data_IF_460134796560
#
_entry.id   IF_460134796560
#
_cell.length_a   1.000
_cell.length_b   1.000
_cell.length_c   1.000
_cell.angle_alpha   90.00
_cell.angle_beta   90.00
_cell.angle_gamma   90.00
#
_symmetry.space_group_name_H-M   'P 1'
#
loop_
_entity.id
_entity.type
_entity.pdbx_description
1 polymer ?
#
# COMPACT_ATOMS: atom_id res chain seq x y z
N UNK A 1 30.26 13.02 -17.91
CA UNK A 1 28.90 13.91 -17.98
C UNK A 1 27.76 13.31 -18.41
N UNK A 2 27.68 12.15 -18.76
CA UNK A 2 26.79 11.10 -19.36
C UNK A 2 25.53 10.37 -18.20
N UNK A 3 26.68 10.35 -17.16
CA UNK A 3 25.94 9.71 -15.97
C UNK A 3 25.00 10.78 -15.59
N UNK A 4 25.40 11.71 -15.01
CA UNK A 4 24.64 12.85 -14.37
C UNK A 4 23.60 13.28 -15.11
N UNK A 5 23.36 13.31 -16.57
CA UNK A 5 22.49 13.03 -17.35
C UNK A 5 21.11 11.85 -17.36
N UNK A 6 22.02 11.02 -17.08
CA UNK A 6 20.75 9.68 -17.04
C UNK A 6 19.98 9.81 -15.53
N UNK A 7 21.33 9.82 -14.72
CA UNK A 7 20.35 10.33 -13.19
C UNK A 7 19.30 11.29 -13.25
N UNK A 8 19.60 12.55 -13.73
CA UNK A 8 18.71 13.88 -13.75
C UNK A 8 17.31 12.70 -14.73
N UNK A 9 17.55 12.46 -15.63
CA UNK A 9 16.92 11.60 -16.61
C UNK A 9 15.86 10.49 -15.71
N UNK A 10 16.04 9.65 -14.96
CA UNK A 10 15.61 8.74 -14.20
C UNK A 10 14.41 9.56 -13.34
N UNK A 11 15.53 10.50 -12.46
CA UNK A 11 14.58 11.30 -11.32
C UNK A 11 13.03 11.89 -11.91
N UNK A 12 13.52 12.55 -13.48
CA UNK A 12 12.60 12.90 -13.92
C UNK A 12 11.57 12.38 -14.05
N UNK A 13 11.93 10.89 -14.96
CA UNK A 13 11.08 9.98 -15.00
C UNK A 13 9.93 9.20 -13.65
N UNK A 14 10.90 9.05 -12.56
CA UNK A 14 10.25 8.55 -11.88
C UNK A 14 9.06 9.60 -10.77
N UNK A 15 9.22 10.93 -10.76
CA UNK A 15 8.72 11.83 -10.49
C UNK A 15 7.61 11.60 -11.83
N UNK A 16 7.21 11.82 -12.65
CA UNK A 16 6.06 11.75 -13.69
C UNK A 16 5.74 10.60 -13.06
N UNK A 17 6.15 9.84 -12.70
CA UNK A 17 5.42 8.12 -12.25
C UNK A 17 4.23 8.07 -10.94
N UNK A 18 5.44 9.10 -10.17
CA UNK A 18 5.03 8.97 -8.70
C UNK A 18 3.57 10.24 -9.54
N UNK A 19 3.54 11.45 -10.03
CA UNK A 19 2.50 12.61 -10.28
C UNK A 19 1.26 11.13 -10.78
N UNK A 20 1.53 10.70 -11.87
CA UNK A 20 0.56 9.65 -12.50
C UNK A 20 -0.13 9.02 -11.54
N UNK A 21 0.35 8.22 -10.01
CA UNK A 21 -0.48 7.59 -9.38
C UNK A 21 -1.13 8.69 -8.67
N UNK A 22 -0.91 9.82 -8.03
CA UNK A 22 -1.48 10.62 -7.28
C UNK A 22 -2.92 10.66 -8.45
N UNK A 23 -2.99 10.91 -9.54
CA UNK A 23 -3.78 11.32 -10.14
C UNK A 23 -4.96 9.71 -10.83
N UNK A 24 -4.63 8.83 -9.78
CA UNK A 24 -4.96 7.06 -10.42
C UNK A 24 -4.82 6.70 -11.41
N UNK A 25 -3.55 7.26 -12.27
CA UNK A 25 -3.65 6.75 -13.77
C UNK A 25 -2.06 5.54 -13.46
N UNK A 26 -2.28 4.69 -13.35
CA UNK A 26 -1.55 3.68 -12.87
C UNK A 26 -1.14 2.94 -14.08
N UNK A 27 -1.89 2.95 -14.84
CA UNK A 27 -1.19 2.42 -16.44
C UNK A 27 -0.11 3.56 -16.97
N UNK A 28 -0.23 4.99 -16.88
CA UNK A 28 0.83 6.11 -17.65
C UNK A 28 2.11 5.57 -16.48
N UNK A 29 1.53 5.95 -14.83
CA UNK A 29 2.88 5.32 -13.99
C UNK A 29 3.55 4.34 -14.56
N UNK A 30 2.82 2.68 -14.82
CA UNK A 30 3.78 1.91 -14.64
C UNK A 30 4.72 2.33 -15.99
N UNK A 31 4.28 2.83 -17.46
CA UNK A 31 5.39 4.02 -18.20
C UNK A 31 6.61 3.97 -18.02
N UNK A 32 6.18 5.14 -16.97
CA UNK A 32 7.24 5.82 -16.34
C UNK A 32 8.40 5.61 -15.66
N UNK A 33 7.82 4.55 -13.99
CA UNK A 33 8.50 3.86 -13.19
C UNK A 33 9.28 2.46 -14.70
N UNK A 34 9.15 2.14 -15.49
CA UNK A 34 9.79 1.00 -15.87
C UNK A 34 10.93 2.17 -16.89
N UNK A 35 10.61 3.00 -17.44
CA UNK A 35 11.95 3.74 -17.93
C UNK A 35 12.53 4.58 -17.01
N UNK A 36 12.18 4.81 -15.71
CA UNK A 36 13.00 5.28 -14.64
C UNK A 36 14.37 4.71 -14.43
N UNK A 37 13.57 3.05 -13.95
CA UNK A 37 14.43 1.88 -13.41
C UNK A 37 15.17 1.38 -14.33
N UNK A 38 14.96 1.66 -15.75
CA UNK A 38 15.92 1.24 -16.65
C UNK A 38 16.79 1.99 -17.38
N UNK A 39 16.86 3.67 -16.75
CA UNK A 39 17.84 4.20 -16.51
C UNK A 39 18.51 4.20 -15.09
N UNK A 40 18.34 3.86 -14.17
CA UNK A 40 19.08 4.09 -13.07
C UNK A 40 18.04 3.02 -12.22
N UNK A 41 18.59 1.58 -11.58
CA UNK A 41 18.22 0.47 -10.64
C UNK A 41 18.10 1.16 -9.09
N UNK A 42 17.44 1.68 -8.86
CA UNK A 42 16.70 2.32 -7.31
C UNK A 42 16.35 1.67 -6.61
N UNK A 43 16.46 1.31 -5.57
CA UNK A 43 15.21 0.37 -4.78
C UNK A 43 14.27 0.65 -3.83
N UNK A 44 14.28 2.74 -3.77
CA UNK A 44 13.56 3.36 -3.53
C UNK A 44 12.07 2.91 -4.44
N UNK A 45 12.48 3.10 -5.82
CA UNK A 45 11.57 3.27 -6.37
C UNK A 45 10.94 1.65 -6.94
N UNK A 46 11.22 0.66 -6.73
CA UNK A 46 10.72 -0.88 -6.78
C UNK A 46 9.74 -0.97 -6.27
N UNK A 47 8.89 -0.41 -4.94
CA UNK A 47 7.65 -0.44 -4.17
C UNK A 47 6.45 0.15 -5.16
N UNK A 48 6.77 1.21 -5.91
CA UNK A 48 5.64 1.87 -6.89
C UNK A 48 5.67 1.05 -8.04
N UNK A 49 6.63 0.46 -8.81
CA UNK A 49 6.32 -0.20 -9.45
C UNK A 49 5.99 -1.96 -9.73
N UNK A 50 5.99 -2.09 -8.24
CA UNK A 50 5.75 -2.90 -7.70
C UNK A 50 4.06 -3.33 -7.75
N UNK A 51 3.69 -1.83 -7.04
CA UNK A 51 1.97 -1.78 -6.93
C UNK A 51 1.41 -1.69 -8.17
N UNK A 52 2.12 -0.71 -9.43
CA UNK A 52 1.51 -0.73 -10.69
C UNK A 52 1.15 -2.26 -11.57
N UNK A 53 2.64 -2.66 -11.25
CA UNK A 53 2.73 -4.52 -12.14
C UNK A 53 1.35 -5.19 -11.44
N UNK A 54 1.37 -5.07 -9.87
CA UNK A 54 0.16 -6.15 -9.80
C UNK A 54 -1.21 -5.39 -9.88
N UNK A 55 -1.48 -4.16 -9.85
CA UNK A 55 -2.81 -3.32 -10.96
C UNK A 55 -2.99 -3.83 -11.69
N UNK A 56 -1.63 -3.32 -12.88
CA UNK A 56 -2.42 -3.58 -14.27
C UNK A 56 -1.79 -4.90 -14.81
N UNK A 57 -0.88 -6.21 -14.30
CA UNK A 57 -0.79 -7.03 -14.85
C UNK A 57 -1.41 -7.75 -14.00
N UNK A 58 -1.86 -8.11 -12.93
CA UNK A 58 -2.50 -9.20 -12.09
C UNK A 58 -1.10 -9.66 -11.21
N UNK A 59 -0.11 -9.42 -11.66
CA UNK A 59 1.26 -10.25 -10.83
C UNK A 59 1.82 -9.58 -9.65
N UNK A 60 0.40 -10.32 -8.36
CA UNK A 60 0.86 -9.75 -7.18
C UNK A 60 1.90 -10.21 -6.96
N UNK A 61 2.34 -11.47 -6.57
CA UNK A 61 3.86 -11.86 -5.96
C UNK A 61 4.74 -10.84 -6.60
N UNK A 62 5.21 -10.88 -8.14
CA UNK A 62 6.39 -9.88 -8.44
C UNK A 62 6.01 -8.56 -7.98
N UNK A 63 4.97 -8.00 -7.67
CA UNK A 63 4.57 -6.29 -7.15
C UNK A 63 5.08 -6.79 -5.49
N UNK A 64 4.60 -7.79 -4.98
CA UNK A 64 4.85 -7.91 -3.44
C UNK A 64 6.74 -7.85 -3.11
N UNK A 65 7.42 -8.97 -4.06
CA UNK A 65 8.77 -8.75 -3.74
C UNK A 65 9.59 -7.82 -4.10
N UNK A 66 8.58 -6.82 -4.94
CA UNK A 66 9.60 -5.60 -5.08
C UNK A 66 9.07 -4.52 -4.32
N UNK A 67 7.92 -4.35 -3.64
CA UNK A 67 7.55 -3.60 -2.07
C UNK A 67 8.78 -4.25 -0.98
N UNK A 68 8.66 -5.76 -0.99
CA UNK A 68 10.01 -6.05 0.10
C UNK A 68 11.22 -5.68 0.01
N UNK A 69 11.38 -5.42 -1.81
CA UNK A 69 12.87 -5.05 -1.57
C UNK A 69 13.30 -3.47 -1.29
N UNK A 70 12.11 -2.84 -1.38
CA UNK A 70 12.00 -1.47 -1.12
C UNK A 70 12.32 -0.92 0.69
N UNK A 71 11.45 -1.38 0.89
CA UNK A 71 11.57 -1.60 2.47
C UNK A 71 12.65 -2.36 3.03
N UNK A 72 13.08 -3.79 2.53
CA UNK A 72 14.96 -4.20 3.11
C UNK A 72 15.94 -2.84 2.50
N UNK A 73 15.45 -2.25 1.67
CA UNK A 73 16.60 -0.72 1.62
C UNK A 73 16.40 0.76 2.24
N UNK A 74 14.74 0.64 2.37
CA UNK A 74 14.59 2.14 3.35
C UNK A 74 13.33 1.36 4.25
N UNK A 75 13.42 0.85 5.11
CA UNK A 75 12.40 0.23 6.31
C UNK A 75 11.70 1.56 6.95
N UNK A 76 11.99 2.43 6.82
CA UNK A 76 11.56 3.82 7.49
C UNK A 76 10.47 4.84 6.80
N UNK A 77 10.46 4.22 5.60
CA UNK A 77 9.46 5.19 4.27
C UNK A 77 8.41 4.40 4.34
N UNK A 78 7.44 5.29 5.08
CA UNK A 78 5.85 4.78 5.38
C UNK A 78 5.36 4.70 3.52
N UNK A 79 5.70 5.35 2.39
CA UNK A 79 5.32 5.32 0.88
C UNK A 79 5.46 3.16 0.64
N UNK A 80 6.61 2.53 1.43
CA UNK A 80 6.66 0.94 1.09
C UNK A 80 5.80 0.26 1.10
N UNK A 81 5.24 0.51 2.45
CA UNK A 81 4.18 -0.10 3.50
C UNK A 81 2.87 0.15 2.66
N UNK A 82 2.52 1.59 2.39
CA UNK A 82 1.46 1.52 1.51
C UNK A 82 1.02 0.94 0.30
N UNK A 83 2.52 0.71 -0.41
CA UNK A 83 2.14 0.58 -2.02
C UNK A 83 2.19 -1.28 -1.51
N UNK A 84 3.27 -1.89 -0.42
CA UNK A 84 2.77 -3.58 0.16
C UNK A 84 1.45 -3.45 0.13
N UNK A 85 0.58 -2.52 1.27
CA UNK A 85 -0.84 -2.93 1.43
C UNK A 85 -1.71 -3.09 0.62
N UNK A 86 -1.11 -1.96 -0.50
CA UNK A 86 -2.15 -2.30 -1.64
C UNK A 86 -1.74 -3.25 -2.35
N UNK A 87 -0.60 -3.95 -2.78
CA UNK A 87 -0.73 -5.27 -3.28
C UNK A 87 -1.09 -6.35 -2.95
N UNK A 88 -1.23 -6.17 -1.40
CA UNK A 88 -2.00 -7.28 -0.82
C UNK A 88 -3.54 -7.32 -0.96
N UNK A 89 -3.86 -6.07 -0.94
CA UNK A 89 -5.72 -5.42 -1.08
C UNK A 89 -6.02 -6.13 -2.46
N UNK A 90 -5.08 -6.22 -3.03
CA UNK A 90 -5.52 -6.22 -4.72
C UNK A 90 -5.12 -8.02 -4.94
N UNK A 91 -4.81 -8.96 -4.00
CA UNK A 91 -4.52 -10.34 -3.90
C UNK A 91 -5.63 -10.93 -3.25
N UNK A 92 -5.69 -10.03 -2.30
CA UNK A 92 -6.83 -10.46 -1.15
C UNK A 92 -6.44 -11.22 0.13
N UNK A 93 -5.15 -11.00 0.05
CA UNK A 93 -4.58 -10.53 1.35
C UNK A 93 -4.97 -9.97 2.61
N UNK A 94 -6.01 -9.66 3.00
CA UNK A 94 -6.50 -8.16 3.83
C UNK A 94 -5.51 -8.52 5.22
N UNK A 95 -5.34 -9.91 5.63
CA UNK A 95 -4.68 -9.19 7.31
C UNK A 95 -3.42 -8.79 7.08
N UNK A 96 -2.45 -9.26 5.97
CA UNK A 96 -1.35 -8.71 5.25
C UNK A 96 -1.44 -7.58 5.37
N UNK A 97 -2.65 -7.16 4.60
CA UNK A 97 -2.51 -5.48 3.77
C UNK A 97 -2.44 -4.85 5.26
N UNK A 98 -3.59 -5.12 6.61
CA UNK A 98 -4.01 -4.57 7.47
C UNK A 98 -2.13 -4.42 8.33
N UNK A 99 -2.15 -6.00 8.37
CA UNK A 99 -0.17 -5.34 9.17
C UNK A 99 0.77 -4.49 8.47
N UNK A 100 0.46 -4.39 7.65
CA UNK A 100 1.48 -3.50 6.15
C UNK A 100 1.38 -1.93 6.40
N UNK A 101 -0.09 -1.70 6.31
CA UNK A 101 -0.73 0.03 6.47
C UNK A 101 -0.33 0.15 7.65
N UNK A 102 -0.65 -0.69 9.18
CA UNK A 102 -0.39 -0.42 10.66
C UNK A 102 1.12 -0.06 10.73
N UNK A 103 2.21 -0.70 10.48
CA UNK A 103 3.50 -0.74 10.80
C UNK A 103 3.40 0.60 9.41
N UNK A 104 2.96 0.75 8.05
CA UNK A 104 2.97 2.75 7.71
C UNK A 104 2.67 3.40 8.28
N UNK A 105 1.86 3.32 9.44
CA UNK A 105 1.29 4.00 10.21
C UNK A 105 2.31 4.25 12.03
N UNK A 106 2.98 3.23 12.56
CA UNK A 106 3.90 3.84 13.13
C UNK A 106 5.21 3.99 12.44
N UNK A 107 5.49 4.07 10.97
CA UNK A 107 6.91 4.72 10.18
C UNK A 107 6.52 6.24 9.95
N UNK A 108 5.30 6.74 10.74
CA UNK A 108 4.77 8.48 10.38
C UNK A 108 3.68 8.65 9.71
N UNK A 109 2.95 7.17 9.41
CA UNK A 109 1.74 7.63 8.63
C UNK A 109 1.42 8.17 6.99
N UNK A 110 0.27 8.27 6.93
CA UNK A 110 -0.39 8.91 5.59
C UNK A 110 -1.75 9.55 5.01
N UNK A 111 -1.77 10.47 4.91
CA UNK A 111 -3.96 10.20 4.36
C UNK A 111 -3.73 9.38 3.55
N UNK A 112 -3.25 8.52 2.85
CA UNK A 112 -3.12 7.52 1.96
C UNK A 112 -3.92 6.49 2.59
N UNK A 113 -2.82 6.19 3.56
CA UNK A 113 -2.91 4.85 4.91
C UNK A 113 -3.96 4.99 5.21
N UNK A 114 -4.47 6.30 6.15
CA UNK A 114 -5.53 6.02 6.37
C UNK A 114 -6.76 5.59 5.75
N UNK A 115 -6.96 5.98 4.73
CA UNK A 115 -7.93 5.99 3.74
C UNK A 115 -8.00 5.05 3.52
N UNK A 116 -6.94 4.00 3.01
CA UNK A 116 -6.91 2.43 2.95
C UNK A 116 -7.19 1.46 4.15
N UNK A 117 -6.42 1.48 5.12
CA UNK A 117 -7.04 0.99 6.65
C UNK A 117 -8.60 1.58 6.45
N UNK A 118 -9.53 2.30 6.43
CA UNK A 118 -10.73 2.80 6.33
C UNK A 118 -11.56 1.89 5.40
N UNK A 119 -10.87 1.41 3.98
CA UNK A 119 -11.57 0.71 2.77
C UNK A 119 -11.40 -0.76 3.47
N UNK A 120 -9.86 -1.01 4.29
CA UNK A 120 -10.48 -2.87 4.83
C UNK A 120 -11.23 -2.89 5.66
N UNK A 121 -12.19 -2.05 6.47
CA UNK A 121 -12.89 -1.67 7.64
C UNK A 121 -12.10 -2.18 8.21
N UNK A 122 -11.68 -1.36 9.15
CA UNK A 122 -11.38 -1.94 10.64
C UNK A 122 -12.40 -2.04 11.61
N UNK A 123 -13.55 -2.84 10.98
CA UNK A 123 -14.77 -3.79 11.85
C UNK A 123 -13.90 -4.13 13.24
N UNK A 124 -14.14 -3.64 14.43
CA UNK A 124 -13.92 -4.22 15.27
C UNK A 124 -14.24 -6.00 15.49
N UNK A 125 -13.55 -7.12 15.36
CA UNK A 125 -14.28 -7.80 15.70
C UNK A 125 -15.60 -8.55 16.23
N UNK A 126 -16.62 -9.21 15.98
CA UNK A 126 -18.08 -9.36 16.62
C UNK A 126 -17.55 -9.77 18.25
N UNK A 127 -18.52 -9.08 18.74
CA UNK A 127 -18.67 -9.86 20.46
C UNK A 127 -18.57 -11.28 20.39
N UNK A 128 -19.36 -12.15 19.58
CA UNK A 128 -19.49 -13.38 19.81
C UNK A 128 -19.21 -13.89 18.19
N UNK A 129 -18.06 -14.32 17.78
CA UNK A 129 -17.40 -14.86 16.55
C UNK A 129 -18.34 -16.34 16.02
N UNK A 130 -18.44 -17.02 17.19
CA UNK A 130 -19.70 -17.86 15.94
C UNK A 130 -21.23 -17.25 15.62
N UNK A 131 -21.32 -15.95 16.18
CA UNK A 131 -23.14 -15.99 15.86
C UNK A 131 -22.57 -14.60 14.70
N UNK A 132 -23.31 -14.77 13.84
CA UNK A 132 -23.27 -13.85 12.22
C UNK A 132 -22.98 -12.29 13.04
N UNK A 133 -22.44 -11.81 12.09
CA UNK A 133 -22.34 -10.45 12.25
C UNK A 133 -23.89 -9.34 12.38
N UNK A 134 -25.06 -10.13 11.78
CA UNK A 134 -26.29 -9.69 11.58
C UNK A 134 -27.06 -9.46 12.55
N UNK A 135 -26.62 -10.76 13.58
CA UNK A 135 -27.14 -11.23 14.74
C UNK A 135 -27.51 -9.79 15.26
N UNK A 136 -28.65 -9.81 16.23
CA UNK A 136 -29.20 -8.66 16.73
C UNK A 136 -28.22 -8.23 18.13
N UNK A 137 -27.96 -10.01 18.82
CA UNK A 137 -27.03 -9.60 20.22
C UNK A 137 -25.84 -8.66 19.65
N UNK A 138 -25.23 -9.63 18.72
CA UNK A 138 -23.69 -9.07 18.61
C UNK A 138 -23.80 -7.24 18.16
N UNK A 139 -24.96 -6.74 17.67
CA UNK A 139 -25.14 -5.57 17.63
C UNK A 139 -25.44 -4.74 18.62
N UNK A 140 -26.33 -4.99 19.50
CA UNK A 140 -26.48 -4.53 20.64
C UNK A 140 -25.05 -4.29 21.46
N UNK A 141 -24.64 -5.46 21.76
CA UNK A 141 -23.21 -5.43 22.78
C UNK A 141 -22.58 -4.67 21.99
N UNK A 142 -21.88 -4.97 20.48
CA UNK A 142 -21.37 -3.86 20.11
C UNK A 142 -21.12 -2.45 20.30
N UNK A 143 -22.80 -1.76 20.07
CA UNK A 143 -23.15 -0.67 20.67
C UNK A 143 -23.02 0.06 22.19
N UNK A 144 -23.38 -1.07 22.76
CA UNK A 144 -23.12 -0.66 24.29
C UNK A 144 -21.58 -1.10 24.90
N UNK A 145 -20.69 -1.79 24.46
CA UNK A 145 -19.02 -1.74 24.45
C UNK A 145 -18.36 -0.07 23.97
N UNK A 146 -19.03 0.33 22.91
CA UNK A 146 -18.83 1.67 22.46
C UNK A 146 -19.24 2.75 23.28
N UNK A 147 -20.45 2.47 23.65
CA UNK A 147 -21.09 3.68 24.18
C UNK A 147 -20.13 3.81 25.73
N UNK A 148 -19.74 2.63 26.78
CA UNK A 148 -18.99 2.54 27.61
C UNK A 148 -17.67 2.88 27.47
N UNK A 149 -17.42 2.97 26.48
CA UNK A 149 -15.67 3.26 25.99
C UNK A 149 -14.66 1.99 26.15
N UNK A 150 -15.44 0.62 26.03
CA UNK A 150 -14.61 -0.33 26.17
C UNK A 150 -14.24 -1.06 25.26
N UNK A 151 -14.45 -0.63 23.72
CA UNK A 151 -14.09 -0.39 22.81
C UNK A 151 -13.91 0.26 21.38
#
# INVERSE_FOLDING_TARGET
MGHQETTAGAEMEFTLGVAALEADDTLTALGHLERALKLQDHHGWHSYLGYCIARERGQHRKGRELCLSSLAAEPERQAHYCNLGRVQMLSGDKEDALRALREGMVKGGSPEIIRLLDALGTRNPSVFPALSRTNPLNRYLGLLLKRLGLR
#
